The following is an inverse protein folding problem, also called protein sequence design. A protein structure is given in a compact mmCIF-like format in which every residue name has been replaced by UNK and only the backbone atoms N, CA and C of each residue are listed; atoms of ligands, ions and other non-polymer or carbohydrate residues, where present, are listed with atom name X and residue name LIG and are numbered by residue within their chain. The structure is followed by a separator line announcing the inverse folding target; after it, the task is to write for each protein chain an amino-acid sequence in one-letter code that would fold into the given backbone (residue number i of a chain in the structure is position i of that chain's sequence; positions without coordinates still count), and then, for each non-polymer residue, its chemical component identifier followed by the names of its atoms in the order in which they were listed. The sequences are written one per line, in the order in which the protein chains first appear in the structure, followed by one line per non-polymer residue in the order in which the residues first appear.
data_IF_060635204166
#
_entry.id   IF_060635204166
#
_cell.length_a   1.000
_cell.length_b   1.000
_cell.length_c   1.000
_cell.angle_alpha   90.00
_cell.angle_beta   90.00
_cell.angle_gamma   90.00
#
_symmetry.space_group_name_H-M   'P 1'
#
loop_
_entity.id
_entity.type
_entity.pdbx_description
1 polymer ?
#
# COMPACT_ATOMS: atom_id res chain seq x y z
N UNK A 1 31.10 20.73 39.75
CA UNK A 1 30.33 20.05 38.26
C UNK A 1 31.61 18.65 37.70
N UNK A 2 31.74 17.18 38.20
CA UNK A 2 32.92 16.28 37.96
C UNK A 2 32.98 15.99 36.06
N UNK A 3 34.01 15.61 35.78
CA UNK A 3 33.76 14.64 34.49
C UNK A 3 33.03 14.12 34.36
N UNK A 4 32.35 13.10 35.33
CA UNK A 4 31.46 12.05 35.37
C UNK A 4 29.74 12.86 35.02
N UNK A 5 29.27 13.92 35.26
CA UNK A 5 28.47 15.15 34.76
C UNK A 5 28.27 15.42 33.15
N UNK A 6 29.52 16.10 32.86
CA UNK A 6 29.72 16.03 31.47
C UNK A 6 29.62 14.83 30.78
N UNK A 7 30.28 13.80 30.66
CA UNK A 7 30.14 12.56 30.17
C UNK A 7 28.65 12.14 30.02
N UNK A 8 27.99 12.36 31.39
CA UNK A 8 26.53 11.23 31.35
C UNK A 8 25.73 12.68 30.62
N UNK A 9 25.84 13.97 30.66
CA UNK A 9 25.14 14.90 29.88
C UNK A 9 25.62 14.58 28.25
N UNK A 10 26.16 14.36 27.78
CA UNK A 10 27.09 14.22 25.96
C UNK A 10 26.51 12.76 25.99
N UNK A 11 26.54 11.85 26.46
CA UNK A 11 25.61 10.39 26.58
C UNK A 11 23.78 10.81 26.55
N UNK A 12 23.80 11.31 27.13
CA UNK A 12 22.07 11.30 27.16
C UNK A 12 21.85 12.43 25.61
N UNK A 13 22.55 13.45 25.60
CA UNK A 13 22.12 14.10 24.34
C UNK A 13 22.67 13.13 22.89
N UNK A 14 23.66 12.60 23.03
CA UNK A 14 23.81 11.86 21.49
C UNK A 14 22.55 10.55 21.43
N UNK A 15 22.15 10.03 22.68
CA UNK A 15 20.70 9.34 22.66
C UNK A 15 19.88 10.03 22.10
N UNK A 16 19.64 11.39 22.38
CA UNK A 16 18.66 12.27 22.63
C UNK A 16 18.24 12.20 20.61
N UNK A 17 19.56 12.11 20.35
CA UNK A 17 19.96 12.66 18.84
C UNK A 17 19.39 11.52 17.58
N UNK A 18 20.12 10.19 18.35
CA UNK A 18 19.83 8.99 17.35
C UNK A 18 18.79 8.60 17.56
N UNK A 19 17.44 8.68 18.73
CA UNK A 19 16.01 8.60 18.83
C UNK A 19 15.42 9.47 18.18
N UNK A 20 15.48 10.39 18.16
CA UNK A 20 15.43 12.03 17.39
C UNK A 20 14.94 11.00 14.99
N UNK A 21 16.49 10.73 14.79
CA UNK A 21 17.07 10.16 13.52
C UNK A 21 15.82 9.35 13.43
N UNK A 22 16.14 8.29 14.18
CA UNK A 22 15.04 6.77 13.83
C UNK A 22 13.86 7.16 13.96
N UNK A 23 13.38 8.38 14.73
CA UNK A 23 11.60 8.42 14.64
C UNK A 23 11.49 9.37 13.44
N UNK A 24 12.20 10.17 12.66
CA UNK A 24 12.30 11.02 11.52
C UNK A 24 12.02 9.81 10.34
N UNK A 25 13.27 9.07 10.48
CA UNK A 25 13.52 7.88 9.54
C UNK A 25 12.00 7.24 9.67
N UNK A 26 11.38 6.62 10.31
CA UNK A 26 10.24 5.83 11.10
C UNK A 26 8.74 6.31 10.34
N UNK A 27 9.05 7.96 10.38
CA UNK A 27 7.59 8.67 9.40
C UNK A 27 7.12 8.69 8.35
N UNK A 28 9.04 9.03 8.19
CA UNK A 28 9.00 9.11 6.53
C UNK A 28 8.62 7.88 5.63
N UNK A 29 9.05 6.67 6.38
CA UNK A 29 8.75 5.31 5.58
C UNK A 29 7.58 5.25 5.87
N UNK A 30 6.93 5.59 6.58
CA UNK A 30 5.58 5.38 7.06
C UNK A 30 4.87 6.17 5.93
N UNK A 31 5.12 7.58 5.83
CA UNK A 31 4.66 8.30 4.85
C UNK A 31 4.50 7.62 3.40
N UNK A 32 5.59 7.55 3.33
CA UNK A 32 5.98 6.06 1.61
C UNK A 32 4.78 5.48 1.46
N UNK A 33 4.90 4.57 2.60
CA UNK A 33 3.92 3.22 2.56
C UNK A 33 2.76 3.61 1.92
N UNK A 34 2.36 4.55 2.82
CA UNK A 34 0.83 5.17 2.47
C UNK A 34 0.53 5.86 1.46
N UNK A 35 1.51 6.40 0.75
CA UNK A 35 1.25 7.09 -0.55
C UNK A 35 1.61 6.21 -1.47
N UNK A 36 2.42 5.25 -1.11
CA UNK A 36 2.50 3.66 -2.50
C UNK A 36 0.86 3.44 -2.41
N UNK A 37 0.22 3.10 -1.01
CA UNK A 37 -1.02 2.29 -1.06
C UNK A 37 -2.25 3.24 -1.90
N UNK A 38 -2.07 4.35 -1.51
CA UNK A 38 -2.77 5.47 -2.16
C UNK A 38 -2.62 5.51 -4.19
N UNK A 39 -1.24 5.23 -4.51
CA UNK A 39 -1.16 5.31 -5.97
C UNK A 39 -2.18 4.04 -6.45
N UNK A 40 -1.52 3.04 -5.96
CA UNK A 40 -2.50 1.51 -6.19
C UNK A 40 -4.00 1.84 -6.40
N UNK A 41 -4.79 2.48 -5.18
CA UNK A 41 -6.29 2.79 -5.01
C UNK A 41 -6.60 3.57 -6.36
N UNK A 42 -6.12 4.40 -6.45
CA UNK A 42 -6.03 5.42 -7.57
C UNK A 42 -6.13 4.55 -8.92
N UNK A 43 -5.30 3.63 -9.28
CA UNK A 43 -4.97 2.99 -10.56
C UNK A 43 -6.44 2.00 -10.74
N UNK A 44 -6.59 1.55 -9.20
CA UNK A 44 -8.02 0.48 -9.70
C UNK A 44 -9.46 1.66 -9.86
N UNK A 45 -9.01 2.33 -8.82
CA UNK A 45 -10.31 3.34 -9.69
C UNK A 45 -10.08 3.89 -11.29
N UNK A 46 -9.30 4.39 -11.56
CA UNK A 46 -9.58 4.47 -12.65
C UNK A 46 -9.75 2.84 -13.86
N UNK A 47 -9.18 2.39 -13.68
CA UNK A 47 -9.18 0.76 -14.08
C UNK A 47 -10.84 0.21 -14.47
N UNK A 48 -11.35 0.50 -13.24
CA UNK A 48 -12.82 0.34 -12.84
C UNK A 48 -13.43 1.40 -13.78
N UNK A 49 -13.41 2.70 -13.72
CA UNK A 49 -14.24 3.54 -14.36
C UNK A 49 -14.03 3.34 -15.94
N UNK A 50 -12.70 3.28 -16.64
CA UNK A 50 -12.77 2.96 -17.70
C UNK A 50 -13.63 1.74 -18.34
N UNK A 51 -13.55 0.53 -17.51
CA UNK A 51 -14.43 -0.64 -18.02
C UNK A 51 -16.03 -0.65 -17.94
N UNK A 52 -16.84 0.12 -16.98
CA UNK A 52 -17.77 0.37 -16.87
C UNK A 52 -18.46 2.01 -17.91
N UNK A 53 -17.76 3.30 -17.63
CA UNK A 53 -17.38 4.48 -18.29
C UNK A 53 -16.88 5.14 -19.36
N UNK A 54 -17.49 4.01 -20.65
CA UNK A 54 -17.04 4.76 -22.23
C UNK A 54 -18.17 4.74 -22.71
N UNK A 55 -18.42 6.36 -23.21
CA UNK A 55 -17.59 7.53 -23.39
C UNK A 55 -17.02 8.24 -22.46
N UNK A 56 -16.39 9.01 -21.69
CA UNK A 56 -15.58 9.78 -20.82
C UNK A 56 -16.62 10.89 -20.29
N UNK A 57 -18.07 10.69 -20.87
CA UNK A 57 -18.91 12.30 -20.63
C UNK A 57 -19.25 11.52 -18.95
N UNK A 58 -19.82 10.34 -18.82
CA UNK A 58 -20.16 9.70 -17.33
C UNK A 58 -18.92 9.90 -16.23
N UNK A 59 -18.02 9.49 -16.73
CA UNK A 59 -16.91 9.17 -15.32
C UNK A 59 -17.30 10.02 -14.25
N UNK A 60 -17.55 11.69 -13.99
CA UNK A 60 -17.34 12.39 -13.61
C UNK A 60 -18.56 11.47 -12.49
N UNK A 61 -19.58 11.23 -12.77
CA UNK A 61 -21.07 11.01 -11.96
C UNK A 61 -20.39 9.56 -11.36
N UNK A 62 -19.85 8.61 -12.20
CA UNK A 62 -19.50 7.10 -11.90
C UNK A 62 -18.27 7.67 -10.49
N UNK A 63 -17.31 8.43 -10.17
CA UNK A 63 -16.41 8.68 -9.42
C UNK A 63 -16.66 9.77 -8.52
N UNK A 64 -17.93 10.43 -8.28
CA UNK A 64 -18.45 11.53 -7.49
C UNK A 64 -19.80 11.06 -6.92
N UNK A 65 -20.60 10.75 -8.01
CA UNK A 65 -21.76 10.23 -7.63
C UNK A 65 -22.02 9.04 -7.09
N UNK A 66 -21.68 7.74 -7.48
CA UNK A 66 -21.37 6.17 -8.10
C UNK A 66 -21.01 5.26 -7.07
N UNK A 67 -20.16 5.66 -5.83
CA UNK A 67 -19.55 4.93 -5.02
C UNK A 67 -17.97 4.62 -4.75
N UNK A 68 -17.40 4.70 -5.83
CA UNK A 68 -15.97 4.44 -6.65
C UNK A 68 -14.98 5.20 -5.15
N UNK A 69 -14.63 6.54 -5.18
CA UNK A 69 -14.04 7.47 -4.23
C UNK A 69 -14.78 7.27 -2.42
N UNK A 70 -15.37 7.63 -1.97
CA UNK A 70 -15.96 7.82 -0.89
C UNK A 70 -16.37 6.80 -0.23
N UNK A 71 -16.91 5.86 -0.81
CA UNK A 71 -17.62 4.59 -0.30
C UNK A 71 -17.51 3.01 -0.40
N UNK A 72 -16.41 2.93 -1.46
CA UNK A 72 -15.71 2.03 -1.80
C UNK A 72 -14.92 1.95 -1.18
N UNK A 73 -14.29 0.83 -0.17
CA UNK A 73 -12.75 0.60 0.68
C UNK A 73 -12.17 -0.53 -0.45
N UNK A 74 -10.81 -0.49 -0.22
CA UNK A 74 -9.63 -1.01 -1.18
C UNK A 74 -9.93 -2.46 -1.18
N UNK A 75 -10.19 -3.10 -0.19
CA UNK A 75 -10.29 -4.59 -0.67
C UNK A 75 -11.56 -4.87 -1.75
N UNK A 76 -12.58 -4.42 -1.89
CA UNK A 76 -14.11 -4.09 -3.24
C UNK A 76 -13.41 -4.03 -4.06
N UNK A 77 -12.30 -2.96 -4.46
CA UNK A 77 -12.15 -2.39 -5.11
C UNK A 77 -11.02 -3.14 -6.18
N UNK A 78 -10.29 -4.11 -5.27
CA UNK A 78 -9.26 -5.15 -5.85
C UNK A 78 -10.06 -6.68 -6.44
N UNK A 79 -11.51 -6.75 -5.30
CA UNK A 79 -12.23 -7.99 -5.89
C UNK A 79 -13.03 -7.50 -7.51
N UNK A 80 -13.45 -6.32 -7.53
CA UNK A 80 -13.93 -5.93 -8.77
C UNK A 80 -12.82 -6.07 -9.58
N UNK A 81 -11.93 -5.85 -9.58
CA UNK A 81 -10.69 -5.57 -10.79
C UNK A 81 -10.62 -7.33 -11.31
N UNK A 82 -10.25 -8.05 -9.67
CA UNK A 82 -10.46 -9.49 -10.09
C UNK A 82 -11.30 -9.93 -11.08
N UNK A 83 -12.56 -9.49 -11.04
CA UNK A 83 -14.01 -10.06 -11.24
C UNK A 83 -14.25 -9.73 -12.92
N UNK A 84 -13.81 -8.55 -13.21
CA UNK A 84 -13.59 -8.01 -14.58
C UNK A 84 -12.18 -8.59 -15.36
N UNK A 85 -11.48 -8.67 -14.90
CA UNK A 85 -10.60 -9.47 -15.60
C UNK A 85 -10.98 -11.18 -16.30
N UNK A 86 -11.50 -11.85 -14.79
CA UNK A 86 -11.80 -13.05 -15.00
C UNK A 86 -13.13 -13.22 -16.10
N UNK A 87 -14.15 -12.37 -16.24
CA UNK A 87 -14.53 -11.83 -17.36
C UNK A 87 -14.71 -11.96 -18.60
N UNK A 88 -13.18 -10.94 -18.40
CA UNK A 88 -12.61 -10.55 -19.91
C UNK A 88 -11.48 -11.69 -20.45
N UNK A 89 -11.55 -12.57 -19.55
CA UNK A 89 -10.73 -14.14 -20.29
C UNK A 89 -9.33 -13.87 -20.02
N UNK A 90 -9.08 -12.90 -19.14
CA UNK A 90 -7.28 -12.37 -18.90
C UNK A 90 -6.62 -13.52 -18.09
N UNK A 91 -5.24 -13.82 -18.58
CA UNK A 91 -4.79 -15.45 -17.74
C UNK A 91 -4.92 -15.04 -16.62
N UNK A 92 -5.14 -16.18 -15.92
CA UNK A 92 -5.76 -16.61 -14.44
C UNK A 92 -4.21 -16.26 -13.40
N UNK A 93 -3.03 -16.91 -14.02
CA UNK A 93 -2.14 -16.45 -13.47
C UNK A 93 -1.25 -15.16 -13.00
N UNK A 94 -1.50 -14.36 -14.28
CA UNK A 94 -1.06 -12.86 -14.31
C UNK A 94 -2.13 -11.73 -13.18
N UNK A 95 -3.36 -12.33 -12.99
CA UNK A 95 -4.35 -11.64 -12.68
C UNK A 95 -3.76 -12.03 -10.87
N UNK A 96 -4.16 -13.07 -10.46
CA UNK A 96 -3.20 -13.72 -9.10
C UNK A 96 -2.03 -13.21 -9.10
N UNK A 97 -1.40 -13.20 -9.44
CA UNK A 97 0.30 -12.28 -9.14
C UNK A 97 -0.08 -10.57 -8.95
N UNK A 98 -1.12 -10.19 -9.85
CA UNK A 98 -0.84 -8.81 -9.50
C UNK A 98 -1.67 -8.38 -8.65
N UNK A 99 -2.89 -9.39 -8.15
CA UNK A 99 -3.96 -9.62 -6.75
C UNK A 99 -2.84 -9.78 -5.85
N UNK A 100 -1.90 -10.48 -5.53
CA UNK A 100 -0.95 -10.71 -4.46
C UNK A 100 -0.18 -9.74 -4.31
N UNK A 101 0.43 -8.94 -5.10
CA UNK A 101 1.11 -7.70 -5.17
C UNK A 101 0.39 -6.62 -4.70
N UNK A 102 -0.62 -6.05 -5.23
CA UNK A 102 -1.60 -5.05 -4.52
C UNK A 102 -2.13 -5.57 -2.75
N UNK A 103 -2.45 -6.71 -2.82
CA UNK A 103 -3.04 -7.02 -1.21
C UNK A 103 -1.49 -7.11 -0.44
N UNK A 104 -0.15 -7.67 -0.94
CA UNK A 104 1.00 -6.91 -0.35
C UNK A 104 0.65 -5.53 0.36
N UNK A 105 0.89 -4.69 -0.69
CA UNK A 105 1.42 -3.35 -0.38
C UNK A 105 -0.27 -3.09 1.04
N UNK A 106 -1.10 -2.93 0.01
CA UNK A 106 -2.70 -2.88 1.14
C UNK A 106 -2.74 -3.13 2.55
N UNK A 107 -1.51 -5.00 2.66
CA UNK A 107 -1.41 -5.13 4.61
C UNK A 107 -0.31 -4.48 5.18
N UNK A 108 0.27 -3.64 4.30
CA UNK A 108 1.46 -3.17 5.05
C UNK A 108 0.69 -1.77 5.26
N UNK A 109 0.43 -0.86 4.39
CA UNK A 109 -0.41 0.15 4.56
C UNK A 109 -1.28 -0.07 5.85
N UNK A 110 -1.91 -0.80 5.83
CA UNK A 110 -3.19 -1.15 6.98
C UNK A 110 -2.06 -0.81 8.28
N UNK A 111 -1.48 -1.84 7.67
CA UNK A 111 -0.38 -1.96 9.65
C UNK A 111 0.08 -0.59 9.75
N UNK A 112 0.62 0.25 8.75
CA UNK A 112 1.04 1.33 8.94
C UNK A 112 0.10 2.57 10.01
N UNK A 113 -1.06 2.05 9.15
CA UNK A 113 -2.15 3.53 9.45
C UNK A 113 -3.06 2.86 10.77
N UNK A 114 -3.11 1.87 11.52
CA UNK A 114 -3.47 1.23 12.31
C UNK A 114 -2.80 0.29 13.25
N UNK A 115 -1.70 0.23 13.49
CA UNK A 115 -0.99 -0.66 14.27
C UNK A 115 -0.46 0.66 14.99
N UNK A 116 -0.07 0.76 16.14
CA UNK A 116 0.39 1.04 17.10
C UNK A 116 1.94 1.20 17.16
N UNK A 117 2.76 2.26 17.32
CA UNK A 117 3.88 2.35 16.84
C UNK A 117 4.82 1.84 18.72
N UNK A 118 5.89 1.46 18.52
CA UNK A 118 6.66 1.02 20.51
C UNK A 118 7.83 0.89 20.14
N UNK A 119 8.45 1.74 20.87
CA UNK A 119 10.14 1.47 20.74
C UNK A 119 10.67 0.01 21.30
N UNK A 120 10.85 -0.29 20.73
CA UNK A 120 11.31 -2.14 21.11
C UNK A 120 13.16 -2.08 21.84
N UNK A 121 13.38 -1.43 22.86
CA UNK A 121 14.23 -2.07 23.94
C UNK A 121 15.49 -1.17 22.81
N UNK A 122 16.98 -0.80 23.54
CA UNK A 122 17.79 0.35 22.92
C UNK A 122 18.31 -0.02 21.67
N UNK A 123 17.70 -1.44 21.21
CA UNK A 123 18.78 -1.50 19.95
C UNK A 123 17.90 -2.08 19.03
N UNK A 124 16.52 -2.42 19.03
CA UNK A 124 15.54 -3.17 18.03
C UNK A 124 14.84 -1.52 16.98
N UNK A 125 14.53 -0.59 17.56
CA UNK A 125 14.12 0.43 16.92
C UNK A 125 12.67 0.64 17.49
N UNK A 126 11.82 1.61 16.80
CA UNK A 126 10.64 1.41 16.03
C UNK A 126 9.96 0.59 15.82
N UNK A 127 8.79 -0.18 16.57
CA UNK A 127 7.93 -1.33 15.63
C UNK A 127 6.56 -0.80 15.68
N UNK A 128 5.87 -1.60 14.63
CA UNK A 128 4.10 -1.40 14.85
C UNK A 128 3.69 -2.92 15.56
N UNK A 129 2.76 -2.36 16.42
CA UNK A 129 2.13 -3.97 16.59
C UNK A 129 0.55 -3.64 16.80
N UNK A 130 0.09 -4.37 16.45
CA UNK A 130 -1.76 -4.58 16.63
C UNK A 130 -1.86 -4.55 18.04
N UNK A 131 -2.93 -3.65 18.46
CA UNK A 131 -3.41 -3.20 19.79
C UNK A 131 -4.10 -4.10 20.38
N UNK A 132 -5.17 -5.49 19.67
CA UNK A 132 -5.38 -6.70 20.32
C UNK A 132 -4.35 -7.65 20.55
N UNK A 133 -2.80 -7.42 20.26
CA UNK A 133 -2.06 -8.35 20.46
C UNK A 133 -0.85 -8.26 21.40
N UNK A 134 -0.98 -7.60 22.48
CA UNK A 134 -0.28 -7.43 23.38
C UNK A 134 0.73 -8.83 23.88
N UNK A 135 0.30 -9.89 23.92
CA UNK A 135 0.67 -11.07 24.02
C UNK A 135 1.86 -11.79 22.87
N UNK A 136 1.96 -11.48 21.81
CA UNK A 136 2.36 -12.25 20.97
C UNK A 136 3.73 -11.13 19.99
N UNK A 137 4.48 -11.57 19.89
CA UNK A 137 5.71 -11.04 19.09
C UNK A 137 5.67 -11.39 17.54
N UNK A 138 4.87 -12.19 17.14
CA UNK A 138 4.93 -12.67 15.70
C UNK A 138 3.74 -11.61 14.84
N UNK A 139 2.84 -10.21 15.46
CA UNK A 139 2.31 -9.39 14.96
C UNK A 139 3.56 -8.11 15.28
N UNK A 140 4.51 -8.10 15.27
CA UNK A 140 5.45 -6.93 15.13
C UNK A 140 5.67 -6.80 13.32
N UNK A 141 5.90 -5.53 12.99
CA UNK A 141 6.33 -5.20 11.59
C UNK A 141 7.43 -3.96 12.15
N UNK A 142 8.86 -4.21 11.83
CA UNK A 142 10.00 -2.78 11.36
C UNK A 142 9.71 -2.30 10.07
N UNK A 143 9.80 -0.94 10.30
CA UNK A 143 9.56 0.51 9.00
C UNK A 143 10.94 -0.05 9.00
N UNK A 144 11.69 -1.09 7.76
CA UNK A 144 12.98 -0.55 7.64
C UNK A 144 13.39 0.18 6.10
N UNK A 145 14.07 0.66 5.65
CA UNK A 145 14.74 0.89 4.28
C UNK A 145 13.82 -0.43 3.38
N UNK A 146 14.11 -1.43 3.22
CA UNK A 146 14.45 -2.40 2.89
C UNK A 146 12.94 -2.88 2.35
N UNK A 147 12.16 -2.53 3.37
CA UNK A 147 10.66 -3.30 3.82
C UNK A 147 10.38 -2.15 2.71
N UNK A 148 10.29 -0.71 2.70
CA UNK A 148 9.53 0.63 1.78
C UNK A 148 10.20 -0.17 0.73
N UNK A 149 10.98 -0.27 0.26
CA UNK A 149 11.70 -0.73 -1.07
C UNK A 149 10.79 -2.13 -2.04
N UNK A 150 10.95 -3.00 -1.30
CA UNK A 150 9.80 -3.99 -1.13
C UNK A 150 8.67 -3.87 -1.86
N UNK A 151 7.70 -2.88 -0.46
CA UNK A 151 6.67 -2.41 -0.61
C UNK A 151 6.78 -1.48 -2.07
N UNK A 152 7.75 -0.91 -2.69
CA UNK A 152 7.40 -0.08 -3.79
C UNK A 152 8.01 -1.35 -5.14
N UNK A 153 8.94 -1.93 -5.12
CA UNK A 153 8.72 -3.31 -5.88
C UNK A 153 7.41 -3.84 -6.85
N UNK A 154 6.74 -4.08 -5.28
CA UNK A 154 5.43 -4.65 -5.40
C UNK A 154 4.48 -3.81 -6.21
N UNK A 155 4.32 -2.19 -5.91
CA UNK A 155 3.87 -1.24 -6.25
C UNK A 155 3.55 -0.88 -7.79
N UNK A 156 4.83 -0.77 -7.83
CA UNK A 156 5.20 -0.75 -9.45
C UNK A 156 4.65 -2.12 -10.53
N UNK A 157 4.63 -3.24 -10.08
CA UNK A 157 4.95 -3.99 -11.06
C UNK A 157 3.25 -4.50 -10.68
N UNK A 158 2.26 -3.80 -9.77
CA UNK A 158 1.14 -3.73 -10.21
C UNK A 158 0.61 -3.20 -10.66
N UNK A 159 0.77 -1.65 -10.75
CA UNK A 159 0.52 -0.39 -11.54
C UNK A 159 1.11 -0.52 -12.66
N UNK A 160 1.80 -1.32 -13.58
CA UNK A 160 2.50 -1.80 -14.76
C UNK A 160 1.14 -2.67 -15.15
N UNK A 161 1.11 -3.86 -14.77
CA UNK A 161 0.02 -4.26 -15.01
C UNK A 161 -1.02 -4.39 -15.21
N UNK A 162 -1.62 -3.41 -14.45
CA UNK A 162 -2.96 -3.11 -14.31
C UNK A 162 -2.75 -2.28 -15.31
N UNK A 163 -2.12 -0.74 -15.61
CA UNK A 163 -2.45 -0.49 -17.16
C UNK A 163 -2.05 -1.30 -18.39
N UNK A 164 -1.31 -2.36 -18.26
CA UNK A 164 -1.24 -3.47 -19.55
C UNK A 164 -2.51 -4.06 -19.60
N UNK A 165 -3.01 -4.41 -18.65
CA UNK A 165 -4.62 -5.11 -18.79
C UNK A 165 -5.83 -4.19 -19.62
N UNK A 166 -5.46 -2.40 -18.88
CA UNK A 166 -6.38 -1.79 -19.03
C UNK A 166 -6.26 -1.23 -20.77
N UNK A 167 -4.89 -1.23 -21.16
CA UNK A 167 -4.84 -1.17 -22.56
C UNK A 167 -5.44 -2.66 -23.62
N UNK A 168 -5.01 -3.25 -23.05
CA UNK A 168 -5.63 -4.51 -23.62
C UNK A 168 -7.13 -4.62 -23.93
N UNK A 169 -7.70 -4.23 -22.90
CA UNK A 169 -9.44 -4.58 -22.83
C UNK A 169 -9.73 -3.00 -23.29
N UNK A 170 -8.98 -2.20 -23.80
CA UNK A 170 -9.45 -0.83 -24.57
C UNK A 170 -9.34 -0.82 -26.19
N UNK A 171 -8.49 -2.15 -26.38
CA UNK A 171 -7.76 -2.47 -27.83
C UNK A 171 -8.97 -2.67 -28.45
N UNK A 172 -9.30 -2.17 -29.55
CA UNK A 172 -10.66 -2.24 -30.73
C UNK A 172 -10.31 -3.65 -31.70
N UNK A 173 -9.24 -3.94 -31.62
CA UNK A 173 -8.84 -5.70 -32.75
C UNK A 173 -9.10 -6.60 -31.49
N UNK A 174 -9.55 -6.40 -30.33
CA UNK A 174 -9.48 -7.74 -29.35
C UNK A 174 -10.84 -7.95 -29.91
N UNK A 175 -10.38 -9.50 -29.84
CA UNK A 175 -12.23 -10.61 -30.53
C UNK A 175 -12.47 -10.74 -29.07
N UNK A 176 -13.56 -10.12 -28.84
CA UNK A 176 -14.31 -10.30 -27.94
C UNK A 176 -14.94 -12.11 -28.00
N UNK A 177 -14.28 -13.09 -27.42
CA UNK A 177 -14.99 -14.28 -28.10
C UNK A 177 -16.09 -14.48 -26.68
N UNK A 178 -17.22 -13.53 -27.40
CA UNK A 178 -18.44 -13.81 -26.28
C UNK A 178 -19.41 -14.81 -26.66
N UNK A 179 -19.02 -15.90 -26.31
CA UNK A 179 -20.45 -16.67 -26.20
C UNK A 179 -20.98 -16.83 -25.46
N UNK A 180 -22.13 -16.72 -25.47
CA UNK A 180 -23.62 -16.41 -24.92
C UNK A 180 -24.08 -17.85 -24.66
#
# INVERSE_FOLDING_TARGET
MSDYDISLISISRMYSDKMEKENQIFHSNCGEILRMGLTIESKLDFFISNYFCHPQNYKTFLFMDLILVERMGFGRKIDIFKEICKKENIDKELIDMVVDAVKFVNRIRNRVAHDEAFVSGQKEGIKLQKRKSVKYKKDEIKITVDLVKKVDEKRLFAIQEIVKICMELSDPSRKKNVEW
#
